data_IF_788579728182
#
_entry.id   IF_788579728182
#
_cell.length_a   1.000
_cell.length_b   1.000
_cell.length_c   1.000
_cell.angle_alpha   90.00
_cell.angle_beta   90.00
_cell.angle_gamma   90.00
#
_symmetry.space_group_name_H-M   'P 1'
#
loop_
_entity.id
_entity.type
_entity.pdbx_description
1 polymer ?
#
# COMPACT_ATOMS: atom_id res chain seq x y z
N UNK A 1 2.01 -24.66 3.89
CA UNK A 1 2.44 -23.65 4.76
C UNK A 1 2.16 -21.99 4.90
N UNK A 2 2.11 -21.81 6.08
CA UNK A 2 1.56 -20.15 6.62
C UNK A 2 2.55 -19.03 6.02
N UNK A 3 2.22 -18.02 5.28
CA UNK A 3 2.99 -16.88 4.81
C UNK A 3 3.77 -16.57 6.01
N UNK A 4 5.22 -15.96 5.97
CA UNK A 4 5.92 -15.52 6.82
C UNK A 4 5.91 -13.71 6.24
N UNK A 5 5.30 -13.13 7.12
CA UNK A 5 5.32 -11.73 6.88
C UNK A 5 6.07 -10.93 7.64
N UNK A 6 7.07 -9.54 6.84
CA UNK A 6 6.90 -8.71 7.63
C UNK A 6 6.65 -7.53 7.48
N UNK A 7 7.00 -6.70 8.43
CA UNK A 7 6.26 -4.92 8.13
C UNK A 7 7.82 -4.03 8.56
N UNK A 8 7.65 -2.96 7.61
CA UNK A 8 8.92 -2.19 7.92
C UNK A 8 7.95 -1.32 8.22
N UNK A 9 8.62 -0.54 9.38
CA UNK A 9 8.01 0.72 10.60
C UNK A 9 9.14 1.27 10.68
N UNK A 10 8.69 2.29 10.85
CA UNK A 10 9.64 3.74 11.46
C UNK A 10 9.51 4.16 13.29
N UNK A 11 8.68 3.51 14.05
CA UNK A 11 8.28 3.39 15.67
C UNK A 11 7.22 4.11 15.20
N UNK A 12 6.65 5.37 14.91
CA UNK A 12 5.26 5.91 15.05
C UNK A 12 4.20 5.40 15.90
N UNK A 13 3.68 5.72 16.23
CA UNK A 13 2.30 5.37 17.57
C UNK A 13 1.48 4.87 16.63
N UNK A 14 1.13 5.05 15.63
CA UNK A 14 0.14 4.45 14.55
C UNK A 14 0.36 3.18 14.08
N UNK A 15 1.60 3.23 13.18
CA UNK A 15 2.76 1.77 13.00
C UNK A 15 2.91 0.61 14.23
N UNK A 16 2.96 1.18 15.24
CA UNK A 16 3.00 0.44 16.44
C UNK A 16 1.41 -0.19 16.95
N UNK A 17 0.73 0.90 17.38
CA UNK A 17 -0.68 0.50 17.26
C UNK A 17 -1.58 -0.37 16.22
N UNK A 18 -0.68 -0.49 15.29
CA UNK A 18 -1.27 -1.55 14.57
C UNK A 18 -0.69 -2.92 14.18
N UNK A 19 0.22 -2.64 14.25
CA UNK A 19 0.91 -4.37 15.07
C UNK A 19 0.49 -4.53 16.14
N UNK A 20 0.56 -4.13 17.14
CA UNK A 20 -0.62 -4.45 18.42
C UNK A 20 -1.87 -4.96 18.33
N UNK A 21 -2.69 -4.53 17.04
CA UNK A 21 -3.83 -5.04 16.60
C UNK A 21 -4.16 -6.40 17.19
N UNK A 22 -5.08 -6.20 17.68
CA UNK A 22 -5.76 -8.37 17.88
C UNK A 22 -6.18 -8.94 16.80
N UNK A 23 -6.93 -8.13 15.73
CA UNK A 23 -7.85 -8.78 14.70
C UNK A 23 -6.20 -9.14 13.53
N UNK A 24 -4.66 -8.79 13.82
CA UNK A 24 -3.86 -9.04 12.99
C UNK A 24 -2.94 -9.74 13.38
N UNK A 25 -3.02 -10.44 15.02
CA UNK A 25 -2.66 -11.32 15.48
C UNK A 25 -2.49 -12.88 14.83
N UNK A 26 -3.62 -13.30 13.73
CA UNK A 26 -3.68 -14.51 13.04
C UNK A 26 -2.41 -14.46 12.03
N UNK A 27 -2.10 -13.17 11.65
CA UNK A 27 -0.97 -13.07 10.49
C UNK A 27 0.19 -13.22 10.90
N UNK A 28 0.52 -12.92 12.26
CA UNK A 28 1.72 -12.68 12.92
C UNK A 28 2.98 -12.00 12.68
N UNK A 29 2.73 -11.17 12.33
CA UNK A 29 3.07 -10.20 11.36
C UNK A 29 5.00 -9.59 12.25
N UNK A 30 5.80 -10.18 11.45
CA UNK A 30 7.02 -9.67 12.21
C UNK A 30 8.35 -8.18 11.94
N UNK A 31 7.94 -7.65 12.80
CA UNK A 31 7.65 -5.94 12.57
C UNK A 31 9.53 -5.89 12.61
N UNK A 32 9.68 -5.15 11.31
CA UNK A 32 11.69 -4.56 11.27
C UNK A 32 11.44 -3.39 11.21
N UNK A 33 12.41 -2.62 12.26
CA UNK A 33 12.15 -1.25 12.35
C UNK A 33 13.54 -0.52 11.36
N UNK A 34 12.85 0.17 10.25
CA UNK A 34 13.48 0.42 9.57
C UNK A 34 15.02 0.84 9.19
N UNK A 35 15.32 1.32 11.31
CA UNK A 35 17.09 2.34 11.66
C UNK A 35 17.84 0.80 11.62
N UNK A 36 17.43 -0.25 12.35
CA UNK A 36 18.12 -1.15 13.32
C UNK A 36 17.81 -2.52 13.12
N UNK A 37 17.13 -3.00 12.06
CA UNK A 37 16.75 -4.05 11.98
C UNK A 37 17.72 -4.43 10.84
N UNK A 38 18.63 -5.37 10.44
CA UNK A 38 19.00 -5.90 8.88
C UNK A 38 18.49 -6.22 7.93
N UNK A 39 19.12 -5.95 6.82
CA UNK A 39 18.02 -6.16 5.45
C UNK A 39 17.94 -7.49 5.32
N UNK A 40 18.79 -8.56 5.78
CA UNK A 40 18.57 -10.04 5.45
C UNK A 40 17.82 -10.58 6.32
N UNK A 41 17.07 -9.83 7.04
CA UNK A 41 15.70 -10.18 7.72
C UNK A 41 14.04 -10.19 7.15
N UNK A 42 14.70 -9.47 5.86
CA UNK A 42 13.87 -9.62 4.60
C UNK A 42 14.11 -11.38 4.03
N UNK A 43 15.16 -11.90 3.75
CA UNK A 43 15.59 -13.06 2.75
C UNK A 43 14.59 -14.04 2.77
N UNK A 44 13.76 -14.27 4.09
CA UNK A 44 12.58 -15.98 4.01
C UNK A 44 11.38 -14.93 3.66
N UNK A 45 10.70 -14.07 3.58
CA UNK A 45 9.71 -12.73 3.50
C UNK A 45 9.36 -13.68 2.61
N UNK A 46 8.11 -13.75 2.65
CA UNK A 46 6.78 -13.96 1.89
C UNK A 46 5.88 -12.86 1.68
N UNK A 47 5.89 -12.23 2.10
CA UNK A 47 5.31 -10.68 1.88
C UNK A 47 5.63 -9.52 2.83
N UNK A 48 6.01 -8.77 2.41
CA UNK A 48 6.59 -7.52 2.77
C UNK A 48 5.60 -6.30 2.57
N UNK A 49 5.53 -5.57 4.03
CA UNK A 49 4.37 -4.77 3.98
C UNK A 49 5.74 -3.33 4.06
N UNK A 50 5.65 -2.06 3.26
CA UNK A 50 6.56 -1.02 3.77
C UNK A 50 5.29 -0.66 4.11
N UNK A 51 4.84 -0.01 5.17
CA UNK A 51 4.29 1.27 5.98
C UNK A 51 4.36 2.53 5.49
N UNK A 52 3.09 3.10 5.53
CA UNK A 52 3.31 4.64 5.14
C UNK A 52 4.07 5.36 6.20
N UNK A 53 4.64 6.62 5.09
CA UNK A 53 5.00 7.84 6.13
C UNK A 53 6.24 7.24 6.70
N UNK A 54 7.25 6.08 6.11
CA UNK A 54 8.47 5.81 6.41
C UNK A 54 9.64 7.19 6.05
N UNK A 55 10.59 7.59 6.81
CA UNK A 55 11.74 8.38 6.41
C UNK A 55 12.45 7.82 4.98
N UNK A 56 12.43 9.05 3.91
CA UNK A 56 13.17 8.39 2.84
C UNK A 56 14.53 7.99 2.66
N UNK A 57 15.39 8.95 3.50
CA UNK A 57 16.20 8.46 4.00
C UNK A 57 16.93 7.20 5.28
N UNK A 58 16.25 6.68 5.54
CA UNK A 58 16.08 5.48 6.31
C UNK A 58 15.52 4.14 5.32
N UNK A 59 14.52 4.63 4.50
CA UNK A 59 13.82 3.54 3.39
C UNK A 59 14.92 3.21 2.53
N UNK A 60 16.02 3.86 1.91
CA UNK A 60 16.60 4.04 0.90
C UNK A 60 17.49 2.67 0.79
N UNK A 61 18.10 2.24 2.01
CA UNK A 61 18.80 0.90 2.09
C UNK A 61 17.91 -0.28 1.75
N UNK A 62 16.99 0.33 2.19
CA UNK A 62 15.74 -1.28 1.98
C UNK A 62 15.02 -1.25 0.33
N UNK A 63 15.23 -0.34 -0.27
CA UNK A 63 14.62 -0.61 -1.67
C UNK A 63 15.33 -1.98 -2.49
N UNK A 64 16.45 -2.22 -2.61
CA UNK A 64 17.01 -3.03 -3.20
C UNK A 64 16.83 -4.65 -2.35
N UNK A 65 17.25 -5.05 -1.31
CA UNK A 65 16.11 -5.86 -0.41
C UNK A 65 14.75 -5.89 -0.92
N UNK A 66 14.13 -5.15 -1.31
CA UNK A 66 12.50 -5.39 -1.33
C UNK A 66 12.79 -5.29 -2.88
N UNK A 67 12.67 -4.83 -3.81
CA UNK A 67 12.82 -5.56 -4.90
C UNK A 67 13.57 -6.70 -5.24
N UNK A 68 14.38 -7.32 -4.43
CA UNK A 68 15.13 -8.87 -4.48
C UNK A 68 13.86 -9.23 -4.46
N UNK A 69 13.24 -9.45 -3.20
CA UNK A 69 12.42 -10.33 -2.77
C UNK A 69 11.26 -10.31 -3.67
N UNK A 70 10.92 -9.25 -4.22
CA UNK A 70 9.73 -9.33 -5.14
C UNK A 70 9.75 -9.71 -6.82
N UNK A 71 11.21 -9.71 -7.02
CA UNK A 71 11.63 -10.57 -8.27
C UNK A 71 12.03 -11.61 -7.82
N UNK A 72 11.74 -12.45 -6.41
CA UNK A 72 12.29 -14.05 -6.30
C UNK A 72 10.62 -14.10 -5.97
N UNK A 73 9.50 -13.45 -6.14
CA UNK A 73 7.96 -13.94 -5.66
C UNK A 73 7.02 -13.79 -4.74
N UNK A 74 8.24 -13.04 -3.93
CA UNK A 74 7.55 -12.33 -2.68
C UNK A 74 5.91 -11.40 -3.12
N UNK A 75 5.43 -11.17 -1.65
CA UNK A 75 3.88 -9.95 -2.32
C UNK A 75 4.57 -9.09 -1.42
N UNK A 76 4.76 -8.09 -2.06
CA UNK A 76 5.31 -6.64 -1.53
C UNK A 76 3.86 -5.60 -1.96
N UNK A 77 4.03 -5.03 -0.50
CA UNK A 77 2.31 -4.05 0.17
C UNK A 77 3.18 -2.61 0.18
N UNK A 78 3.19 -2.11 -0.71
CA UNK A 78 3.69 -0.30 0.13
C UNK A 78 2.64 0.52 -0.23
N UNK A 79 2.25 1.13 1.14
CA UNK A 79 1.37 2.11 1.41
C UNK A 79 1.93 3.70 1.00
N UNK A 80 1.15 4.68 1.08
CA UNK A 80 1.57 6.09 1.47
C UNK A 80 2.24 6.85 0.85
N UNK A 81 2.88 7.62 1.28
CA UNK A 81 3.67 8.43 1.17
C UNK A 81 5.12 7.94 1.09
N UNK A 82 5.60 7.06 0.46
CA UNK A 82 7.06 6.22 0.71
C UNK A 82 8.03 6.70 -0.61
N UNK A 83 7.93 7.91 -1.66
CA UNK A 83 8.59 8.25 -2.75
C UNK A 83 8.65 7.22 -3.91
N UNK A 84 7.77 6.51 -3.91
CA UNK A 84 7.92 5.49 -5.06
C UNK A 84 8.68 5.24 -6.45
N UNK A 85 8.16 6.60 -6.68
CA UNK A 85 8.64 6.86 -8.35
C UNK A 85 10.13 7.29 -7.88
N UNK A 86 10.99 7.17 -6.93
CA UNK A 86 12.72 7.12 -6.66
C UNK A 86 12.93 6.20 -6.91
N UNK A 87 12.18 4.89 -6.57
CA UNK A 87 12.78 3.59 -6.24
C UNK A 87 12.26 2.46 -6.82
N UNK A 88 10.76 2.25 -7.33
CA UNK A 88 10.30 1.58 -8.06
C UNK A 88 10.14 1.29 -9.23
N UNK A 89 11.03 0.72 -10.36
CA UNK A 89 11.22 0.97 -11.54
C UNK A 89 9.83 1.07 -12.35
N UNK A 90 9.71 1.64 -13.41
CA UNK A 90 8.69 2.18 -14.39
C UNK A 90 7.20 2.63 -13.32
N UNK A 91 7.27 2.90 -12.23
CA UNK A 91 6.38 3.76 -11.63
C UNK A 91 6.57 5.34 -11.41
N UNK A 92 5.95 6.32 -11.77
CA UNK A 92 6.32 7.69 -10.95
C UNK A 92 4.99 7.95 -9.96
N UNK A 93 4.78 8.78 -9.35
CA UNK A 93 4.42 9.35 -8.34
C UNK A 93 4.29 10.99 -8.87
N UNK A 94 3.14 11.56 -8.42
CA UNK A 94 2.75 12.66 -8.64
C UNK A 94 1.54 12.87 -7.66
N UNK A 95 2.10 14.47 -6.90
CA UNK A 95 1.28 14.78 -5.43
C UNK A 95 0.07 15.04 -5.81
N UNK A 96 -1.15 14.88 -5.43
CA UNK A 96 -2.50 15.57 -5.90
C UNK A 96 -2.96 16.31 -4.58
N UNK A 97 -3.90 17.67 -4.46
CA UNK A 97 -4.13 18.68 -3.59
C UNK A 97 -5.18 17.21 -3.29
N UNK A 98 -5.39 16.65 -2.10
CA UNK A 98 -6.73 15.69 -1.27
C UNK A 98 -7.74 16.84 -1.04
N UNK A 99 -8.62 16.48 -1.46
CA UNK A 99 -10.05 17.29 -0.29
C UNK A 99 -10.47 16.35 0.83
N UNK A 100 -9.93 16.56 1.79
CA UNK A 100 -10.65 15.54 2.98
C UNK A 100 -11.88 15.81 3.49
N UNK A 101 -12.37 16.86 2.67
CA UNK A 101 -14.36 17.10 2.95
C UNK A 101 -15.28 16.58 2.36
N UNK A 102 -14.98 16.31 0.87
CA UNK A 102 -15.92 15.65 0.30
C UNK A 102 -16.91 15.08 1.04
N UNK A 103 -16.90 14.12 1.80
CA UNK A 103 -17.90 13.43 2.46
C UNK A 103 -19.31 14.76 3.18
N UNK A 104 -18.34 16.03 3.70
CA UNK A 104 -19.26 16.68 4.47
C UNK A 104 -19.82 17.86 3.46
N UNK A 105 -18.98 18.01 2.16
CA UNK A 105 -19.51 18.80 1.28
C UNK A 105 -20.58 18.36 0.03
N UNK A 106 -20.64 16.83 -0.15
CA UNK A 106 -21.11 16.32 -1.12
C UNK A 106 -20.59 15.96 -2.47
N UNK A 107 -19.60 16.84 -2.65
CA UNK A 107 -18.36 16.46 -3.82
C UNK A 107 -18.13 15.17 -3.98
N UNK A 108 -18.07 15.27 -5.07
CA UNK A 108 -17.57 14.28 -6.19
C UNK A 108 -16.49 13.80 -5.65
N UNK A 109 -15.53 12.61 -4.82
CA UNK A 109 -14.55 11.64 -4.41
C UNK A 109 -13.25 11.82 -5.64
N UNK A 110 -14.30 11.33 -6.83
CA UNK A 110 -13.55 11.25 -8.46
C UNK A 110 -12.82 9.91 -8.03
N UNK A 111 -12.80 9.44 -6.91
CA UNK A 111 -12.04 7.71 -7.13
C UNK A 111 -13.00 6.69 -7.69
N UNK A 112 -12.40 6.34 -8.52
CA UNK A 112 -12.88 5.15 -9.09
C UNK A 112 -12.45 3.87 -9.01
N UNK A 113 -13.47 3.04 -9.19
CA UNK A 113 -12.62 1.08 -8.76
C UNK A 113 -13.06 0.48 -10.46
N UNK A 114 -11.61 0.05 -10.72
CA UNK A 114 -11.21 -0.63 -12.05
C UNK A 114 -11.25 -1.96 -12.03
N UNK A 115 -11.07 -2.61 -13.02
CA UNK A 115 -11.11 -3.92 -13.15
C UNK A 115 -11.45 -5.09 -12.32
N UNK A 116 -12.99 -4.75 -12.23
CA UNK A 116 -13.60 -5.66 -11.33
C UNK A 116 -13.11 -6.92 -11.38
N UNK A 117 -12.62 -7.98 -12.27
CA UNK A 117 -12.47 -9.07 -12.42
C UNK A 117 -11.11 -9.36 -11.67
N UNK A 118 -10.26 -8.56 -11.03
CA UNK A 118 -8.94 -8.87 -10.81
C UNK A 118 -9.37 -9.62 -9.25
N UNK A 119 -8.22 -10.26 -9.16
CA UNK A 119 -8.64 -11.28 -7.69
C UNK A 119 -8.20 -10.10 -6.67
N UNK A 120 -7.56 -9.23 -6.68
CA UNK A 120 -7.39 -8.08 -5.38
C UNK A 120 -9.10 -7.55 -5.11
N UNK A 121 -9.61 -7.25 -6.49
CA UNK A 121 -11.15 -6.43 -6.41
C UNK A 121 -11.87 -7.46 -5.32
N UNK A 122 -12.10 -9.38 -5.72
CA UNK A 122 -13.05 -9.96 -4.35
C UNK A 122 -12.74 -9.04 -2.98
N UNK A 123 -11.79 -8.36 -2.70
CA UNK A 123 -11.84 -8.13 -1.23
C UNK A 123 -11.62 -6.76 -0.87
N UNK A 124 -11.70 -5.72 -2.04
CA UNK A 124 -11.86 -4.15 -1.96
C UNK A 124 -13.17 -3.89 -2.14
N UNK A 125 -13.76 -3.22 -1.48
CA UNK A 125 -15.28 -2.49 -1.02
C UNK A 125 -14.94 -1.35 -1.48
N UNK A 126 -15.93 -0.22 -1.87
CA UNK A 126 -15.88 0.92 -1.70
C UNK A 126 -15.36 1.75 -0.84
N UNK A 127 -16.19 1.19 -0.05
CA UNK A 127 -16.13 1.80 1.50
C UNK A 127 -14.04 1.57 2.01
N UNK A 128 -13.13 0.74 1.37
CA UNK A 128 -12.11 0.90 1.86
C UNK A 128 -11.58 1.82 1.09
N UNK A 129 -11.72 1.99 0.11
CA UNK A 129 -11.51 2.87 -1.28
C UNK A 129 -11.97 4.51 -1.47
N UNK A 130 -13.02 4.56 -0.51
CA UNK A 130 -13.34 6.11 -0.63
C UNK A 130 -13.26 6.62 0.39
N UNK A 131 -11.91 7.31 0.90
CA UNK A 131 -10.79 8.09 1.72
C UNK A 131 -9.88 8.61 0.49
N UNK A 132 -9.34 9.64 1.38
CA UNK A 132 -8.01 9.99 1.08
C UNK A 132 -7.15 9.50 0.60
N UNK A 133 -6.13 10.02 -0.84
CA UNK A 133 -5.11 9.31 -0.93
C UNK A 133 -3.74 10.86 -1.31
N UNK A 134 -2.41 10.61 -1.42
CA UNK A 134 -1.61 11.93 -1.48
C UNK A 134 -1.50 12.13 -3.08
N UNK A 135 -1.69 11.65 -4.03
CA UNK A 135 -1.13 11.56 -5.16
C UNK A 135 -1.94 10.46 -6.22
N UNK A 136 -1.47 10.46 -7.47
CA UNK A 136 -1.40 9.25 -8.65
C UNK A 136 0.03 8.84 -9.09
N UNK A 137 0.00 7.65 -9.50
CA UNK A 137 0.68 6.76 -9.90
C UNK A 137 1.07 6.36 -11.53
N UNK A 138 1.72 6.48 -12.46
CA UNK A 138 1.93 5.78 -13.64
C UNK A 138 1.54 4.18 -13.59
N UNK A 139 1.08 3.92 -14.60
CA UNK A 139 1.08 2.63 -14.53
C UNK A 139 2.06 2.26 -15.75
N UNK A 140 3.20 1.51 -14.83
CA UNK A 140 4.03 0.44 -15.46
C UNK A 140 3.50 -0.74 -16.88
N UNK A 141 4.19 -1.27 -17.36
CA UNK A 141 3.99 -2.13 -18.56
C UNK A 141 3.42 -3.59 -17.69
N UNK A 142 2.40 -4.16 -17.87
CA UNK A 142 1.89 -5.21 -16.94
C UNK A 142 0.76 -5.08 -15.95
N UNK A 143 1.02 -3.69 -15.61
CA UNK A 143 0.20 -3.39 -13.92
C UNK A 143 -1.02 -3.10 -14.36
N UNK A 144 -1.74 -2.98 -13.42
CA UNK A 144 -3.27 -2.89 -13.48
C UNK A 144 -3.93 -1.88 -12.62
N UNK A 145 -4.59 -0.73 -13.01
CA UNK A 145 -5.05 -0.28 -11.68
C UNK A 145 -6.18 -0.92 -11.17
N UNK A 146 -6.45 -0.63 -10.02
CA UNK A 146 -7.66 -0.95 -8.93
C UNK A 146 -8.19 0.21 -8.45
N UNK A 147 -8.02 1.27 -8.74
CA UNK A 147 -8.41 2.49 -8.41
C UNK A 147 -7.58 3.53 -8.88
N UNK A 148 -8.58 4.54 -9.61
CA UNK A 148 -8.50 5.47 -10.55
C UNK A 148 -8.93 6.78 -9.80
N UNK A 149 -8.12 7.74 -9.86
CA UNK A 149 -8.42 9.60 -9.99
C UNK A 149 -8.84 9.91 -11.12
N UNK A 150 -10.22 10.27 -11.33
CA UNK A 150 -10.56 11.09 -12.66
C UNK A 150 -10.48 12.62 -12.83
N UNK A 151 -9.83 13.05 -13.46
CA UNK A 151 -9.94 14.25 -13.85
C UNK A 151 -11.34 15.08 -13.44
N UNK A 152 -11.51 16.30 -13.36
CA UNK A 152 -12.88 17.01 -13.38
C UNK A 152 -13.86 16.86 -14.76
N UNK A 153 -13.27 16.85 -15.64
CA UNK A 153 -13.64 16.88 -17.13
C UNK A 153 -14.19 15.16 -17.50
N UNK A 154 -13.94 13.89 -16.23
CA UNK A 154 -14.33 13.09 -16.23
C UNK A 154 -12.90 11.88 -16.94
N UNK A 155 -11.53 12.15 -17.54
CA UNK A 155 -10.42 11.38 -18.10
C UNK A 155 -10.17 11.14 -16.66
N UNK A 156 -9.05 9.88 -17.31
CA UNK A 156 -7.97 9.46 -16.25
C UNK A 156 -7.03 10.12 -15.71
N UNK A 157 -6.62 10.72 -14.34
CA UNK A 157 -5.90 11.45 -14.35
C UNK A 157 -4.39 10.43 -13.67
N UNK A 158 -4.72 9.34 -13.01
CA UNK A 158 -3.74 8.29 -12.48
C UNK A 158 -4.22 7.30 -12.01
N UNK A 159 -3.31 6.53 -11.38
CA UNK A 159 -3.88 4.96 -10.77
C UNK A 159 -3.48 5.57 -9.25
N UNK A 160 -4.45 5.55 -7.92
CA UNK A 160 -4.47 5.77 -6.48
C UNK A 160 -4.36 4.30 -6.29
N UNK A 161 -4.32 3.54 -6.50
CA UNK A 161 -4.09 1.76 -6.16
C UNK A 161 -3.54 1.25 -7.36
N UNK A 162 -2.80 0.79 -7.21
CA UNK A 162 -1.79 -0.29 -8.49
C UNK A 162 -1.32 -1.70 -8.30
N UNK A 163 -1.78 -2.35 -9.12
CA UNK A 163 -1.33 -4.18 -8.78
C UNK A 163 -0.61 -4.27 -9.98
N UNK A 164 0.85 -5.03 -10.12
CA UNK A 164 2.13 -5.41 -10.92
C UNK A 164 2.38 -6.65 -10.41
N UNK A 165 1.82 -7.69 -11.13
CA UNK A 165 1.94 -9.29 -10.84
C UNK A 165 3.38 -9.35 -12.25
N UNK A 166 3.54 -8.72 -12.81
CA UNK A 166 5.07 -9.18 -14.23
C UNK A 166 6.06 -9.31 -13.26
N UNK A 167 6.56 -8.97 -12.30
CA UNK A 167 8.26 -8.96 -11.37
C UNK A 167 8.52 -10.18 -11.11
N UNK A 168 7.88 -11.28 -10.95
CA UNK A 168 8.16 -12.58 -10.36
C UNK A 168 7.21 -12.84 -9.08
N UNK A 169 7.38 -11.84 -8.52
CA UNK A 169 6.31 -12.00 -7.49
C UNK A 169 4.82 -10.80 -7.36
N UNK A 170 4.17 -10.23 -6.47
CA UNK A 170 3.01 -9.73 -6.87
C UNK A 170 3.67 -8.15 -5.73
N UNK A 171 3.09 -6.91 -6.70
CA UNK A 171 3.57 -5.62 -6.20
C UNK A 171 2.02 -4.89 -5.95
N UNK A 172 1.87 -4.79 -4.75
CA UNK A 172 0.21 -3.74 -4.44
C UNK A 172 1.10 -2.26 -4.00
N UNK A 173 0.55 -1.05 -4.90
CA UNK A 173 0.96 0.35 -4.29
C UNK A 173 0.09 0.65 -4.82
N UNK A 174 -0.49 1.85 -2.98
CA UNK A 174 -1.20 3.00 -3.31
C UNK A 174 -0.39 4.02 -2.55
N UNK A 175 -1.24 5.63 -2.62
CA UNK A 175 -1.15 6.65 -2.49
C UNK A 175 -1.88 6.73 -1.21
N UNK A 176 -3.02 5.84 -0.65
CA UNK A 176 -3.26 5.83 0.37
C UNK A 176 -2.34 5.07 2.10
N UNK A 177 -2.53 5.47 2.85
CA UNK A 177 -1.99 5.38 4.25
C UNK A 177 -2.84 4.52 5.26
N UNK A 178 -2.69 4.03 5.03
CA UNK A 178 -4.00 2.62 5.80
C UNK A 178 -3.52 2.41 7.17
N UNK A 179 -2.35 2.16 6.94
CA UNK A 179 -1.48 1.91 8.54
C UNK A 179 -1.33 3.05 9.46
N UNK A 180 -0.87 4.37 8.85
CA UNK A 180 -1.21 6.01 9.87
C UNK A 180 -3.07 5.73 10.11
N UNK A 181 -3.42 5.49 9.47
CA UNK A 181 -4.99 6.18 9.71
C UNK A 181 -5.81 4.54 10.44
N UNK A 182 -5.85 3.34 10.67
CA UNK A 182 -6.27 2.26 11.14
C UNK A 182 -5.54 2.75 12.68
N UNK A 183 -3.89 2.70 12.60
CA UNK A 183 -3.32 2.69 13.96
C UNK A 183 -3.43 3.88 14.85
N UNK A 184 -4.35 5.60 14.32
CA UNK A 184 -4.78 6.15 14.30
C UNK A 184 -6.34 6.63 15.14
N UNK A 185 -6.85 4.92 14.87
CA UNK A 185 -8.14 4.66 15.38
C UNK A 185 -9.69 5.77 14.95
N UNK A 186 -9.03 6.54 14.00
CA UNK A 186 -10.33 7.09 13.10
C UNK A 186 -10.71 7.14 11.59
N UNK A 187 -10.35 5.63 11.01
CA UNK A 187 -11.14 5.98 9.56
C UNK A 187 -11.19 4.36 8.88
N UNK A 188 -12.26 4.01 9.66
CA UNK A 188 -12.69 2.57 9.12
C UNK A 188 -12.71 1.73 7.90
N UNK A 189 -12.54 2.94 6.92
CA UNK A 189 -11.94 2.48 5.21
C UNK A 189 -10.29 2.27 5.37
N UNK A 190 -9.90 2.83 5.77
CA UNK A 190 -8.55 2.36 5.97
C UNK A 190 -7.75 1.20 6.69
N UNK A 191 -9.08 0.45 8.00
CA UNK A 191 -8.63 -0.37 8.10
C UNK A 191 -9.37 -1.21 7.76
N UNK A 192 -10.26 -1.40 6.72
CA UNK A 192 -10.77 -2.04 5.52
C UNK A 192 -9.65 -2.44 4.92
N UNK A 193 -9.38 -1.49 3.82
CA UNK A 193 -8.16 -1.72 2.83
C UNK A 193 -6.23 -2.17 3.45
N UNK A 194 -6.14 -1.57 4.77
CA UNK A 194 -5.29 -2.72 5.35
C UNK A 194 -5.96 -4.49 5.60
N UNK A 195 -6.69 -4.44 5.92
CA UNK A 195 -7.30 -5.98 6.27
C UNK A 195 -7.39 -7.03 5.17
N UNK A 196 -8.25 -6.02 4.07
CA UNK A 196 -8.17 -6.94 2.71
C UNK A 196 -7.23 -7.02 2.05
N UNK A 197 -6.04 -5.78 1.97
CA UNK A 197 -4.72 -6.12 1.59
C UNK A 197 -3.87 -7.46 2.19
N UNK A 198 -4.00 -7.47 3.14
CA UNK A 198 -3.05 -8.23 3.72
C UNK A 198 -3.69 -9.62 3.43
N UNK A 199 -5.32 -9.35 3.57
CA UNK A 199 -5.80 -10.64 3.31
C UNK A 199 -5.80 -11.58 1.53
N UNK A 200 -5.47 -10.89 0.91
CA UNK A 200 -4.70 -11.17 -0.60
C UNK A 200 -3.69 -11.71 -0.77
N UNK A 201 -2.87 -10.68 0.04
CA UNK A 201 -1.29 -10.70 -0.33
C UNK A 201 -0.90 -12.23 0.76
N UNK A 202 -1.93 -12.89 1.03
CA UNK A 202 -1.39 -13.94 1.89
C UNK A 202 -2.11 -14.79 1.25
N UNK A 203 -2.97 -15.13 0.13
CA UNK A 203 -3.25 -16.20 -0.62
C UNK A 203 -2.90 -16.25 -1.94
#
# INVERSE_FOLDING_TARGET
MRADIVMLHGGSHSQLATLDDPALAPYRIRPLHIRTADCEDLRDADVVVVSDRLRPDLLARWHEPILDRLERGATVLVFGENSVGEWIPGITEQRRPTVFWWWRTGEDHRLRLRNPTHPAREFLTDRALIWHYHGVLSLPSGAVSLVDLETPEGGQDGSVLLVDEARGGRLLVTTMDPVYHHGSGFMPGATQLLYSTLYWATR
#
